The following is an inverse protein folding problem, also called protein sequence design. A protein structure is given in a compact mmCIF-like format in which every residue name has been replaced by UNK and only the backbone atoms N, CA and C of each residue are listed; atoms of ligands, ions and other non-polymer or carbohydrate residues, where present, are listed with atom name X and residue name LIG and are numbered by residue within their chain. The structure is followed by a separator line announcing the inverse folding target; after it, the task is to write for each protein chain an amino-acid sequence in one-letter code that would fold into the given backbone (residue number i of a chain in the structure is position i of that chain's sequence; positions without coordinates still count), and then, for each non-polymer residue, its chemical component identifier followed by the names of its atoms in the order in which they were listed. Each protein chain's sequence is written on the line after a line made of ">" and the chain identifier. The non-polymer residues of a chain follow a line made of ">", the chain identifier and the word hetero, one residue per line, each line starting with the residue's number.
data_IF_467010029231
#
_entry.id   IF_467010029231
#
_cell.length_a   1.000
_cell.length_b   1.000
_cell.length_c   1.000
_cell.angle_alpha   90.00
_cell.angle_beta   90.00
_cell.angle_gamma   90.00
#
_symmetry.space_group_name_H-M   'P 1'
#
loop_
_entity.id
_entity.type
_entity.pdbx_description
1 polymer ?
#
# COMPACT_ATOMS: atom_id res chain seq x y z
N UNK A 1 28.05 -30.07 -17.61
CA UNK A 1 27.63 -28.98 -17.17
C UNK A 1 27.90 -27.77 -18.14
N UNK A 2 27.02 -27.26 -18.98
CA UNK A 2 27.41 -25.83 -19.62
C UNK A 2 28.15 -24.95 -19.84
N UNK A 3 28.80 -24.19 -20.22
CA UNK A 3 29.33 -22.83 -19.60
C UNK A 3 28.20 -21.75 -19.30
N UNK A 4 27.58 -21.58 -19.99
CA UNK A 4 26.00 -20.59 -19.41
C UNK A 4 25.91 -20.76 -17.70
N UNK A 5 25.81 -22.66 -17.51
CA UNK A 5 25.16 -23.14 -16.25
C UNK A 5 26.74 -22.43 -15.29
N UNK A 6 27.90 -22.90 -15.66
CA UNK A 6 29.01 -23.03 -14.76
C UNK A 6 28.38 -21.19 -14.37
N UNK A 7 28.66 -20.12 -15.10
CA UNK A 7 28.51 -18.69 -15.52
C UNK A 7 27.62 -18.23 -14.61
N UNK A 8 26.39 -18.73 -14.69
CA UNK A 8 25.01 -18.44 -13.77
C UNK A 8 25.20 -18.49 -12.15
N UNK A 9 25.91 -20.36 -12.22
CA UNK A 9 26.04 -20.66 -10.85
C UNK A 9 27.18 -19.64 -9.80
N UNK A 10 28.17 -19.46 -10.49
CA UNK A 10 29.42 -18.62 -10.05
C UNK A 10 28.58 -17.48 -9.60
N UNK A 11 28.32 -16.93 -10.57
CA UNK A 11 27.86 -15.27 -10.37
C UNK A 11 26.47 -15.62 -8.97
N UNK A 12 25.88 -16.24 -9.50
CA UNK A 12 24.98 -16.59 -7.89
C UNK A 12 25.51 -16.80 -6.71
N UNK A 13 26.64 -17.42 -7.29
CA UNK A 13 28.14 -17.59 -5.59
C UNK A 13 28.44 -16.61 -4.97
N UNK A 14 28.80 -16.02 -5.89
CA UNK A 14 29.78 -14.55 -6.04
C UNK A 14 28.66 -13.30 -5.36
N UNK A 15 27.45 -13.31 -5.64
CA UNK A 15 26.62 -12.48 -5.03
C UNK A 15 26.77 -12.22 -3.44
N UNK A 16 26.99 -10.71 -2.77
CA UNK A 16 26.88 -10.33 -1.43
C UNK A 16 25.43 -10.35 -1.56
N UNK A 17 24.88 -11.65 -0.64
CA UNK A 17 22.81 -11.19 -1.06
C UNK A 17 22.70 -10.59 0.49
N UNK A 18 21.51 -9.96 0.25
CA UNK A 18 21.05 -9.44 1.68
C UNK A 18 19.29 -9.04 1.66
N UNK A 19 18.72 -9.26 2.53
CA UNK A 19 17.44 -9.57 3.07
C UNK A 19 16.60 -8.08 2.15
N UNK A 20 17.38 -7.64 1.85
CA UNK A 20 16.52 -6.09 0.97
C UNK A 20 16.53 -6.63 -0.56
N UNK A 21 17.56 -7.25 -0.94
CA UNK A 21 17.88 -6.99 -2.78
C UNK A 21 16.59 -7.54 -3.20
N UNK A 22 16.67 -6.85 -4.62
CA UNK A 22 15.10 -7.01 -5.48
C UNK A 22 16.02 -8.40 -6.70
N UNK A 23 14.56 -9.16 -6.39
CA UNK A 23 13.94 -10.19 -7.22
C UNK A 23 14.90 -9.11 -9.10
N UNK A 24 14.61 -8.44 -9.07
CA UNK A 24 14.99 -7.86 -10.52
C UNK A 24 16.22 -8.06 -10.95
N UNK A 25 16.79 -7.07 -9.71
CA UNK A 25 18.70 -6.97 -9.97
C UNK A 25 19.03 -8.27 -9.94
N UNK A 26 18.86 -9.67 -8.96
CA UNK A 26 19.24 -10.73 -8.89
C UNK A 26 18.94 -11.61 -10.55
N UNK A 27 17.73 -11.49 -10.90
CA UNK A 27 17.39 -11.88 -11.91
C UNK A 27 18.50 -11.22 -13.27
N UNK A 28 18.36 -10.08 -13.29
CA UNK A 28 19.36 -9.73 -14.40
C UNK A 28 20.82 -10.14 -14.21
N UNK A 29 21.45 -10.06 -13.18
CA UNK A 29 22.81 -10.49 -12.91
C UNK A 29 22.78 -11.88 -13.87
N UNK A 30 22.08 -13.02 -12.94
CA UNK A 30 21.84 -14.49 -13.12
C UNK A 30 21.35 -14.62 -15.09
N UNK A 31 20.93 -13.56 -15.38
CA UNK A 31 20.27 -13.80 -17.29
C UNK A 31 21.60 -13.52 -17.87
N UNK A 32 21.87 -12.20 -17.35
CA UNK A 32 23.26 -11.53 -18.33
C UNK A 32 24.58 -12.86 -17.90
N UNK A 33 24.66 -13.12 -16.71
CA UNK A 33 25.86 -14.06 -17.06
C UNK A 33 25.76 -15.47 -18.07
N UNK A 34 24.49 -15.88 -17.71
CA UNK A 34 24.30 -16.60 -18.77
C UNK A 34 24.19 -16.38 -20.58
N UNK A 35 23.76 -15.63 -20.61
CA UNK A 35 23.29 -14.96 -21.68
C UNK A 35 24.62 -14.68 -22.40
N UNK A 36 25.54 -13.60 -21.83
CA UNK A 36 27.20 -13.43 -22.23
C UNK A 36 27.88 -14.84 -22.76
N UNK A 37 27.75 -15.79 -22.26
CA UNK A 37 28.62 -17.17 -22.39
C UNK A 37 27.65 -18.01 -23.67
N UNK A 38 26.24 -17.54 -23.91
CA UNK A 38 25.88 -18.37 -25.05
C UNK A 38 25.58 -17.36 -26.18
N UNK A 39 25.20 -16.02 -25.99
CA UNK A 39 24.90 -14.80 -27.18
C UNK A 39 25.44 -13.79 -26.76
N UNK A 40 26.78 -13.14 -26.42
CA UNK A 40 27.75 -11.62 -26.04
C UNK A 40 27.39 -11.03 -27.28
N UNK A 41 26.27 -10.86 -28.15
CA UNK A 41 25.46 -9.97 -29.05
C UNK A 41 24.40 -9.75 -28.35
N UNK A 42 23.56 -10.70 -28.28
CA UNK A 42 21.82 -10.52 -27.91
C UNK A 42 21.77 -9.96 -26.41
N UNK A 43 23.45 -10.53 -25.49
CA UNK A 43 23.45 -9.95 -24.30
C UNK A 43 23.89 -8.79 -24.24
N UNK A 44 24.42 -7.78 -24.82
CA UNK A 44 24.58 -6.57 -24.99
C UNK A 44 23.31 -6.12 -25.55
N UNK A 45 22.56 -6.39 -26.36
CA UNK A 45 21.50 -5.74 -26.81
C UNK A 45 20.36 -6.00 -25.70
N UNK A 46 20.42 -6.95 -25.06
CA UNK A 46 18.99 -7.19 -23.71
C UNK A 46 20.03 -5.81 -22.62
N UNK A 47 20.76 -5.56 -22.87
CA UNK A 47 21.76 -4.37 -21.79
C UNK A 47 21.10 -3.01 -22.29
N UNK A 48 21.48 -2.86 -23.40
CA UNK A 48 20.85 -2.18 -24.51
C UNK A 48 19.42 -1.24 -23.69
N UNK A 49 18.50 -2.29 -23.97
CA UNK A 49 17.10 -2.52 -23.25
C UNK A 49 16.68 -2.27 -21.93
N UNK A 50 17.90 -2.74 -20.84
CA UNK A 50 17.98 -2.42 -19.22
C UNK A 50 18.26 -1.10 -19.20
N UNK A 51 19.09 -0.45 -19.95
CA UNK A 51 19.95 0.55 -19.72
C UNK A 51 18.57 1.96 -20.11
N UNK A 52 18.23 1.85 -21.03
CA UNK A 52 16.96 2.38 -21.54
C UNK A 52 15.48 2.30 -20.48
N UNK A 53 15.28 1.46 -20.00
CA UNK A 53 14.23 0.94 -19.10
C UNK A 53 14.64 2.02 -17.35
N UNK A 54 15.68 1.70 -16.92
CA UNK A 54 16.24 2.09 -16.15
C UNK A 54 16.24 3.41 -16.19
N UNK A 55 16.37 4.08 -17.45
CA UNK A 55 16.83 5.84 -17.72
C UNK A 55 15.02 6.07 -17.21
N UNK A 56 14.56 5.59 -18.05
CA UNK A 56 12.72 6.06 -18.47
C UNK A 56 12.57 5.60 -16.92
N UNK A 57 12.60 4.92 -15.79
CA UNK A 57 12.25 4.86 -14.58
C UNK A 57 12.80 5.67 -13.64
N UNK A 58 14.02 6.34 -13.84
CA UNK A 58 14.77 7.31 -12.92
C UNK A 58 14.10 8.06 -13.25
N UNK A 59 13.81 8.91 -14.48
CA UNK A 59 13.35 10.03 -15.02
C UNK A 59 11.80 10.12 -14.63
N UNK A 60 11.14 9.16 -14.92
CA UNK A 60 9.76 9.06 -14.43
C UNK A 60 9.73 9.26 -12.46
N UNK A 61 10.69 8.56 -12.04
CA UNK A 61 11.09 8.63 -10.32
C UNK A 61 11.28 10.30 -10.03
N UNK A 62 12.18 10.79 -11.07
CA UNK A 62 12.58 12.32 -10.62
C UNK A 62 11.29 13.18 -10.74
N UNK A 63 10.83 12.95 -11.99
CA UNK A 63 9.49 13.85 -12.05
C UNK A 63 8.43 13.81 -11.01
N UNK A 64 8.43 12.64 -10.34
CA UNK A 64 7.61 12.03 -9.45
C UNK A 64 8.05 12.78 -8.00
N UNK A 65 9.36 13.33 -7.96
CA UNK A 65 9.96 14.04 -6.97
C UNK A 65 9.81 15.38 -7.00
N UNK A 66 9.68 16.08 -8.73
CA UNK A 66 10.43 17.39 -8.79
C UNK A 66 8.59 18.01 -8.81
N UNK A 67 7.67 17.18 -8.77
CA UNK A 67 6.19 17.81 -8.75
C UNK A 67 5.57 17.69 -6.82
N UNK A 68 7.09 17.76 -6.56
CA UNK A 68 6.65 17.96 -4.67
C UNK A 68 7.43 19.31 -5.06
N UNK A 69 6.46 20.41 -4.67
CA UNK A 69 7.13 21.41 -4.36
C UNK A 69 8.21 21.19 -3.28
N UNK A 70 9.49 21.84 -3.40
CA UNK A 70 10.98 22.39 -2.08
C UNK A 70 9.37 22.56 -0.94
N UNK A 71 9.34 21.75 -0.04
CA UNK A 71 8.27 21.73 1.10
C UNK A 71 9.13 23.13 2.07
N UNK A 72 8.67 24.29 2.15
CA UNK A 72 7.98 24.61 3.01
C UNK A 72 8.02 23.41 3.97
N UNK A 73 7.95 23.52 5.24
CA UNK A 73 7.33 22.91 6.33
C UNK A 73 6.30 22.73 6.65
N UNK A 74 5.46 23.89 6.18
CA UNK A 74 4.07 23.57 6.18
C UNK A 74 3.26 22.35 5.66
N UNK A 75 3.15 21.39 6.69
CA UNK A 75 1.84 20.54 6.75
C UNK A 75 0.94 20.08 5.63
N UNK A 76 1.30 20.06 4.46
CA UNK A 76 0.16 19.94 3.04
C UNK A 76 -0.80 19.32 3.20
N UNK A 77 -2.09 19.73 2.18
CA UNK A 77 -3.50 19.45 2.72
C UNK A 77 -3.53 18.28 2.83
N UNK A 78 -2.70 17.14 2.05
CA UNK A 78 -3.23 15.76 1.98
C UNK A 78 -2.97 15.22 3.69
N UNK A 79 -1.64 15.89 4.52
CA UNK A 79 -1.15 15.38 5.64
C UNK A 79 -1.76 15.87 6.74
N UNK A 80 -2.75 16.91 6.22
CA UNK A 80 -3.92 17.64 7.54
C UNK A 80 -5.06 17.07 7.58
N UNK A 81 -5.43 16.39 6.50
CA UNK A 81 -6.69 15.99 6.11
C UNK A 81 -6.77 14.30 6.55
N UNK A 82 -5.14 13.59 6.22
CA UNK A 82 -4.91 12.56 6.82
C UNK A 82 -4.90 12.67 9.13
N UNK A 83 -4.10 13.65 9.04
CA UNK A 83 -4.52 13.79 10.52
C UNK A 83 -5.50 13.88 11.73
N UNK A 84 -6.59 15.00 10.52
CA UNK A 84 -7.70 14.52 11.49
C UNK A 84 -8.55 13.64 11.42
N UNK A 85 -8.66 12.48 10.58
CA UNK A 85 -9.29 11.33 10.11
C UNK A 85 -8.35 10.06 11.03
N UNK A 86 -7.76 10.32 11.25
CA UNK A 86 -6.26 9.63 12.01
C UNK A 86 -7.19 10.40 13.71
N UNK A 87 -7.07 11.06 14.17
CA UNK A 87 -7.57 11.84 15.43
C UNK A 87 -8.87 11.38 15.68
N UNK A 88 -9.59 11.57 14.70
CA UNK A 88 -11.32 11.11 14.76
C UNK A 88 -11.64 10.15 15.02
N UNK A 89 -10.56 8.82 14.52
CA UNK A 89 -10.23 7.62 14.69
C UNK A 89 -10.08 7.03 16.37
N UNK A 90 -8.91 7.65 16.55
CA UNK A 90 -8.13 7.95 18.17
C UNK A 90 -9.20 8.21 19.18
N UNK A 91 -10.11 9.62 18.88
CA UNK A 91 -10.84 10.10 19.42
C UNK A 91 -12.07 8.97 20.05
N UNK A 92 -12.48 7.85 18.95
CA UNK A 92 -13.56 7.01 19.10
C UNK A 92 -13.12 5.33 19.28
N UNK A 93 -12.00 5.21 19.55
CA UNK A 93 -10.63 4.05 20.55
C UNK A 93 -10.77 5.10 21.50
N UNK A 94 -10.66 5.80 22.44
CA UNK A 94 -10.73 7.10 23.62
C UNK A 94 -12.00 6.13 23.92
N UNK A 95 -12.99 6.51 23.34
CA UNK A 95 -14.29 6.59 24.25
C UNK A 95 -14.60 5.06 24.25
N UNK A 96 -14.02 3.81 23.37
CA UNK A 96 -14.17 2.52 24.17
C UNK A 96 -13.42 2.06 24.86
N UNK A 97 -12.12 2.72 25.34
CA UNK A 97 -11.34 2.36 25.95
C UNK A 97 -12.04 2.80 27.58
N UNK A 98 -12.53 4.12 27.78
CA UNK A 98 -13.41 4.76 28.46
C UNK A 98 -14.71 4.03 28.92
N UNK A 99 -15.51 2.90 27.79
CA UNK A 99 -16.72 2.67 28.12
C UNK A 99 -16.31 1.14 28.65
N UNK A 100 -15.17 0.29 27.80
CA UNK A 100 -14.59 -0.43 28.70
C UNK A 100 -13.80 -1.21 30.12
N UNK A 101 -13.25 0.14 30.27
CA UNK A 101 -12.30 0.17 31.34
C UNK A 101 -13.11 0.55 32.54
N UNK A 102 -14.22 1.43 32.09
CA UNK A 102 -15.78 1.63 33.62
C UNK A 102 -15.61 0.33 34.80
N UNK A 103 -14.92 1.15 35.39
CA UNK A 103 -14.85 0.05 37.11
C UNK A 103 -13.33 -0.95 37.00
N UNK A 104 -12.57 -0.81 36.58
CA UNK A 104 -11.19 -1.24 36.53
C UNK A 104 -10.13 -0.63 37.04
N UNK A 105 -10.54 0.76 37.29
CA UNK A 105 -9.62 1.33 37.92
C UNK A 105 -10.24 2.06 38.70
N UNK A 106 -10.13 1.48 40.43
CA UNK A 106 -10.82 2.32 41.52
C UNK A 106 -10.19 3.55 41.56
N UNK A 107 -10.39 4.54 41.90
CA UNK A 107 -10.00 5.89 42.52
C UNK A 107 -9.83 7.01 41.25
N UNK A 108 -10.08 6.57 39.73
CA UNK A 108 -10.04 8.00 38.42
C UNK A 108 -11.43 8.62 38.51
N UNK A 109 -10.94 10.32 38.86
CA UNK A 109 -12.08 11.02 38.37
C UNK A 109 -13.12 10.64 37.27
N UNK A 110 -12.61 10.33 35.77
CA UNK A 110 -12.77 9.63 34.88
C UNK A 110 -13.51 8.57 34.85
N UNK A 111 -14.00 7.70 35.75
CA UNK A 111 -14.77 6.50 36.37
C UNK A 111 -15.96 7.21 37.11
N UNK A 112 -16.19 8.42 37.77
CA UNK A 112 -17.08 8.91 38.25
C UNK A 112 -18.47 8.66 37.32
N UNK A 113 -19.93 8.19 37.82
CA UNK A 113 -21.15 7.81 36.79
C UNK A 113 -21.46 9.33 36.45
N UNK A 114 -21.41 10.36 36.61
CA UNK A 114 -21.84 11.93 36.25
C UNK A 114 -20.63 12.18 35.42
N UNK A 115 -19.30 11.69 35.15
CA UNK A 115 -18.49 11.83 34.34
C UNK A 115 -18.28 11.16 33.20
N UNK A 116 -18.28 9.79 33.06
CA UNK A 116 -18.34 8.44 32.44
C UNK A 116 -19.06 8.35 31.24
N UNK A 117 -20.00 8.86 31.20
CA UNK A 117 -21.14 8.82 29.84
C UNK A 117 -20.68 9.63 29.40
N UNK A 118 -21.17 10.62 29.59
CA UNK A 118 -20.54 12.23 29.25
C UNK A 118 -19.14 12.58 28.44
N UNK A 119 -18.16 11.75 29.19
CA UNK A 119 -16.96 11.97 28.55
C UNK A 119 -17.15 11.31 27.16
N UNK A 120 -17.63 10.11 27.11
CA UNK A 120 -17.21 8.74 26.13
C UNK A 120 -18.55 9.57 24.69
N UNK A 121 -19.77 9.96 25.35
CA UNK A 121 -20.43 10.48 24.60
C UNK A 121 -19.81 11.72 23.63
N UNK A 122 -18.80 12.68 24.86
CA UNK A 122 -18.11 13.53 23.80
C UNK A 122 -17.14 13.38 23.01
N UNK A 123 -16.16 12.33 23.24
CA UNK A 123 -15.60 11.86 22.01
C UNK A 123 -15.89 11.05 20.81
N UNK A 124 -17.05 10.79 21.65
CA UNK A 124 -17.84 10.51 19.69
C UNK A 124 -18.39 11.39 18.89
N UNK A 125 -18.72 12.29 19.84
CA UNK A 125 -19.47 13.48 18.84
C UNK A 125 -17.80 14.04 18.38
N UNK A 126 -16.93 14.34 18.93
CA UNK A 126 -15.64 14.80 18.61
C UNK A 126 -15.34 14.20 17.40
N UNK A 127 -15.11 13.07 17.21
CA UNK A 127 -14.87 11.58 16.30
C UNK A 127 -15.98 12.02 14.74
N UNK A 128 -16.70 12.32 14.91
CA UNK A 128 -17.59 12.49 13.89
C UNK A 128 -17.55 13.57 13.38
N UNK A 129 -17.26 14.73 14.04
CA UNK A 129 -17.18 16.14 13.59
C UNK A 129 -15.91 15.97 12.60
N UNK A 130 -14.58 15.52 13.33
CA UNK A 130 -13.15 15.30 12.71
C UNK A 130 -13.21 14.53 11.25
N UNK A 131 -14.13 13.58 11.14
CA UNK A 131 -14.05 12.71 9.55
C UNK A 131 -15.57 13.13 9.02
N UNK A 132 -16.31 13.98 9.32
CA UNK A 132 -17.16 15.07 8.48
C UNK A 132 -16.49 16.41 7.70
N UNK A 133 -15.86 16.96 9.01
CA UNK A 133 -14.68 18.11 8.51
C UNK A 133 -13.66 17.25 7.31
N UNK A 134 -13.38 16.22 7.76
CA UNK A 134 -12.13 15.53 6.25
C UNK A 134 -13.04 15.14 5.02
N UNK A 135 -14.68 14.88 5.40
CA UNK A 135 -15.01 14.89 4.20
C UNK A 135 -15.86 15.85 3.50
N UNK A 136 -15.86 16.93 3.76
CA UNK A 136 -15.83 18.52 3.37
C UNK A 136 -14.78 18.65 2.81
N UNK A 137 -13.83 18.71 3.50
CA UNK A 137 -12.18 18.88 2.88
C UNK A 137 -12.03 18.24 1.99
N UNK A 138 -12.33 17.36 1.79
CA UNK A 138 -11.91 15.66 0.52
C UNK A 138 -12.81 16.17 -0.84
N UNK A 139 -13.91 16.92 -0.81
CA UNK A 139 -14.04 17.07 -2.07
C UNK A 139 -13.38 17.38 -3.49
N UNK A 140 -12.21 17.31 -2.76
CA UNK A 140 -11.30 17.62 -4.55
C UNK A 140 -10.78 16.14 -5.05
N UNK A 141 -11.28 16.12 -6.16
CA UNK A 141 -10.91 14.19 -6.73
C UNK A 141 -9.37 14.16 -7.05
N UNK A 142 -9.48 13.16 -6.20
CA UNK A 142 -7.67 12.55 -6.50
C UNK A 142 -6.93 12.11 -5.04
N UNK A 143 -7.40 12.12 -3.64
CA UNK A 143 -6.84 11.95 -2.55
C UNK A 143 -7.57 10.34 -2.11
N UNK A 144 -6.39 9.59 -1.22
CA UNK A 144 -6.94 8.35 -0.97
C UNK A 144 -8.42 8.20 0.09
N UNK A 145 -9.01 7.81 -0.99
CA UNK A 145 -10.46 7.16 -0.71
C UNK A 145 -10.93 5.86 0.25
N UNK A 146 -10.36 5.54 0.20
CA UNK A 146 -9.83 3.53 0.80
C UNK A 146 -9.88 4.05 1.79
N UNK A 147 -8.67 4.31 1.98
CA UNK A 147 -8.09 4.83 3.81
C UNK A 147 -8.81 5.37 4.68
N UNK A 148 -9.56 6.50 4.35
CA UNK A 148 -10.55 7.50 5.18
C UNK A 148 -11.58 6.71 5.32
N UNK A 149 -12.24 6.04 4.31
CA UNK A 149 -13.18 4.93 4.62
C UNK A 149 -13.44 3.48 5.68
N UNK A 150 -12.13 3.46 5.46
CA UNK A 150 -11.36 2.15 6.30
C UNK A 150 -11.44 2.52 7.93
N UNK A 151 -10.88 4.31 8.59
CA UNK A 151 -10.46 4.87 9.72
C UNK A 151 -12.41 4.85 9.99
N UNK A 152 -13.17 5.61 8.68
CA UNK A 152 -14.72 5.81 9.52
C UNK A 152 -15.28 4.50 9.56
N UNK A 153 -14.95 3.21 9.00
CA UNK A 153 -15.69 1.93 9.22
C UNK A 153 -15.04 1.25 10.24
N UNK A 154 -13.83 1.42 11.04
CA UNK A 154 -13.22 1.16 12.36
C UNK A 154 -14.08 2.26 13.76
N UNK A 155 -14.03 3.39 13.28
CA UNK A 155 -14.70 4.51 13.90
C UNK A 155 -16.42 3.88 14.16
N UNK A 156 -16.96 3.39 13.37
CA UNK A 156 -18.20 3.17 13.43
C UNK A 156 -18.51 1.86 14.40
N UNK A 157 -16.85 0.65 13.95
CA UNK A 157 -17.19 -0.45 14.49
C UNK A 157 -16.87 0.20 16.58
N UNK A 158 -15.77 1.15 16.74
CA UNK A 158 -16.06 1.29 18.07
C UNK A 158 -17.43 2.05 18.55
N UNK A 159 -17.81 2.70 17.39
CA UNK A 159 -19.24 3.72 18.13
C UNK A 159 -20.14 2.38 19.48
N UNK A 160 -20.02 1.59 18.18
CA UNK A 160 -21.41 0.17 18.29
C UNK A 160 -20.60 -0.50 19.47
N UNK A 161 -19.28 -0.55 19.64
CA UNK A 161 -18.89 -1.25 20.96
C UNK A 161 -19.28 -0.56 22.39
N UNK A 162 -19.39 0.89 21.98
CA UNK A 162 -20.24 1.81 23.32
C UNK A 162 -21.51 1.77 23.19
N UNK A 163 -22.08 1.28 22.45
CA UNK A 163 -23.36 1.19 22.57
C UNK A 163 -23.68 -0.14 23.54
N UNK A 164 -22.45 -1.15 22.75
CA UNK A 164 -22.88 -2.56 23.78
C UNK A 164 -22.43 -2.27 25.18
N UNK A 165 -21.45 -1.94 25.37
CA UNK A 165 -20.72 -1.61 26.85
C UNK A 165 -21.40 -1.22 28.17
N UNK A 166 -21.86 -0.17 27.19
CA UNK A 166 -22.60 0.82 28.57
C UNK A 166 -23.92 0.24 29.05
N UNK A 167 -24.82 -0.30 28.22
CA UNK A 167 -26.36 -1.38 28.45
C UNK A 167 -25.83 -2.73 29.75
N UNK A 168 -24.57 -3.35 28.93
CA UNK A 168 -24.08 -4.12 29.56
C UNK A 168 -23.84 -4.00 31.04
N UNK A 169 -23.47 -3.09 31.68
CA UNK A 169 -22.69 -2.56 32.51
C UNK A 169 -23.70 -1.91 33.54
N UNK A 170 -24.60 -1.36 33.28
CA UNK A 170 -25.90 -0.84 33.82
C UNK A 170 -26.56 -2.36 34.32
N UNK A 171 -26.68 -3.16 33.53
CA UNK A 171 -27.27 -4.68 33.95
C UNK A 171 -26.77 -5.07 34.93
N UNK A 172 -25.11 -5.04 35.24
CA UNK A 172 -24.39 -5.51 36.11
C UNK A 172 -24.36 -4.75 37.75
N UNK A 173 -25.45 -3.58 37.46
CA UNK A 173 -26.13 -3.29 38.87
C UNK A 173 -25.20 -1.53 39.28
N UNK A 174 -24.44 -0.82 37.97
CA UNK A 174 -23.99 0.58 38.61
C UNK A 174 -24.87 1.07 37.95
N UNK A 175 -25.61 2.15 38.94
CA UNK A 175 -26.96 3.23 38.32
C UNK A 175 -25.59 4.22 37.53
N UNK A 176 -25.59 4.44 36.35
CA UNK A 176 -25.09 5.36 35.59
C UNK A 176 -26.09 6.81 34.88
N UNK A 177 -25.80 7.34 36.00
CA UNK A 177 -26.49 8.90 35.58
C UNK A 177 -26.23 8.95 34.42
N UNK A 178 -27.35 9.47 33.30
CA UNK A 178 -27.16 10.24 31.62
C UNK A 178 -26.90 8.60 30.70
N UNK A 179 -26.79 7.36 31.27
CA UNK A 179 -26.86 6.38 30.40
C UNK A 179 -27.62 6.64 28.85
N UNK A 180 -29.06 6.32 29.33
CA UNK A 180 -29.92 6.77 28.56
C UNK A 180 -28.96 7.17 27.14
N UNK A 181 -28.92 8.99 27.16
CA UNK A 181 -28.53 10.19 26.09
C UNK A 181 -27.31 9.30 25.16
N UNK A 182 -26.47 9.17 26.59
CA UNK A 182 -25.05 8.49 26.03
C UNK A 182 -25.25 7.51 24.61
N UNK A 183 -26.02 6.30 25.08
CA UNK A 183 -26.79 5.29 24.05
C UNK A 183 -27.34 6.04 22.59
N UNK A 184 -28.11 7.17 23.14
CA UNK A 184 -28.91 7.55 22.54
C UNK A 184 -27.51 8.52 21.11
N UNK A 185 -27.10 9.28 21.33
CA UNK A 185 -25.61 9.66 20.86
C UNK A 185 -24.95 8.74 20.35
N UNK A 186 -24.58 7.41 21.29
CA UNK A 186 -24.00 6.53 20.45
C UNK A 186 -24.39 6.16 19.17
N UNK A 187 -26.16 5.53 19.45
CA UNK A 187 -26.79 5.33 18.27
C UNK A 187 -26.93 6.76 17.05
N UNK A 188 -27.23 7.73 17.08
CA UNK A 188 -27.04 8.94 16.13
C UNK A 188 -25.87 8.93 15.56
N UNK A 189 -24.46 8.19 16.15
CA UNK A 189 -23.44 8.29 15.91
C UNK A 189 -23.27 7.65 14.62
N UNK A 190 -23.73 6.17 14.96
CA UNK A 190 -22.97 5.33 14.44
C UNK A 190 -23.98 5.73 12.69
N UNK A 191 -25.66 6.17 12.94
CA UNK A 191 -26.28 6.66 11.61
C UNK A 191 -25.44 7.23 11.19
N UNK A 192 -24.89 8.60 11.60
CA UNK A 192 -23.56 9.69 11.06
C UNK A 192 -22.52 9.00 10.07
N UNK A 193 -21.89 8.34 10.82
CA UNK A 193 -21.05 7.11 10.46
C UNK A 193 -21.32 6.56 8.66
N UNK A 194 -22.29 5.51 9.14
CA UNK A 194 -23.47 5.05 8.11
C UNK A 194 -23.59 5.85 6.95
N UNK A 195 -24.30 7.24 6.54
CA UNK A 195 -24.42 8.30 6.05
C UNK A 195 -23.30 8.84 5.19
N UNK A 196 -22.27 9.21 6.19
CA UNK A 196 -21.23 9.29 5.70
C UNK A 196 -20.25 8.69 4.88
N UNK A 197 -20.53 7.70 5.22
CA UNK A 197 -20.17 6.15 4.38
C UNK A 197 -20.87 5.76 2.73
N UNK A 198 -22.22 6.41 2.97
CA UNK A 198 -23.17 5.90 1.87
C UNK A 198 -22.59 7.11 0.82
N UNK A 199 -22.55 8.44 1.33
CA UNK A 199 -22.48 9.54 1.02
C UNK A 199 -21.14 9.33 0.10
N UNK A 200 -20.00 9.23 0.32
CA UNK A 200 -18.79 9.01 0.15
C UNK A 200 -18.84 7.73 -1.34
N UNK A 201 -19.37 6.94 -1.22
CA UNK A 201 -19.89 5.50 -1.94
C UNK A 201 -19.87 6.21 -3.19
N UNK A 202 -21.33 6.76 -2.95
CA UNK A 202 -22.69 8.10 -4.00
C UNK A 202 -21.03 8.61 -5.06
N UNK A 203 -20.20 9.48 -3.97
CA UNK A 203 -19.77 10.81 -5.08
C UNK A 203 -18.31 9.71 -5.72
N UNK A 204 -18.17 8.52 -5.56
CA UNK A 204 -16.88 7.80 -6.56
C UNK A 204 -17.91 7.21 -7.51
N UNK A 205 -19.10 6.71 -7.70
CA UNK A 205 -19.98 6.50 -8.72
C UNK A 205 -19.88 7.74 -10.12
N UNK A 206 -20.40 8.89 -9.30
CA UNK A 206 -20.61 10.17 -9.77
C UNK A 206 -19.53 10.72 -10.33
N UNK A 207 -18.02 10.89 -9.97
CA UNK A 207 -17.19 10.98 -10.59
C UNK A 207 -16.50 10.38 -11.51
N UNK A 208 -16.40 8.98 -12.06
CA UNK A 208 -16.41 7.94 -12.73
C UNK A 208 -16.43 8.59 -14.15
N UNK A 209 -17.96 9.30 -14.13
CA UNK A 209 -18.49 9.92 -15.79
C UNK A 209 -17.63 11.41 -16.08
N UNK A 210 -17.55 12.21 -14.63
CA UNK A 210 -16.47 13.29 -14.70
C UNK A 210 -15.49 13.14 -15.00
N UNK A 211 -14.54 12.22 -14.92
CA UNK A 211 -13.10 11.93 -15.23
C UNK A 211 -12.80 11.71 -16.55
N UNK A 212 -14.11 11.04 -17.24
CA UNK A 212 -14.12 10.88 -18.65
C UNK A 212 -14.20 11.97 -19.40
N UNK A 213 -14.75 12.89 -18.91
CA UNK A 213 -15.54 14.36 -19.60
C UNK A 213 -14.55 15.42 -19.27
N UNK A 214 -13.32 15.75 -18.27
CA UNK A 214 -12.72 16.56 -17.77
C UNK A 214 -11.52 16.31 -18.30
N UNK A 215 -10.56 16.53 -18.94
CA UNK A 215 -9.20 16.93 -18.97
C UNK A 215 -8.91 18.15 -19.27
N UNK A 216 -8.13 18.63 -18.26
CA UNK A 216 -7.13 19.16 -17.66
C UNK A 216 -6.06 19.71 -16.72
N UNK A 217 -4.88 19.00 -16.79
CA UNK A 217 -3.53 19.41 -16.28
C UNK A 217 -3.44 19.18 -15.23
N UNK A 218 -2.84 17.94 -14.82
CA UNK A 218 -1.90 18.17 -13.28
C UNK A 218 -0.94 16.39 -13.75
N UNK A 219 0.56 16.83 -13.90
CA UNK A 219 1.13 15.64 -14.27
C UNK A 219 0.75 14.31 -12.79
N UNK A 220 -0.32 13.67 -12.98
CA UNK A 220 -1.36 12.44 -12.56
C UNK A 220 0.09 11.34 -12.08
N UNK A 221 0.41 11.14 -10.64
CA UNK A 221 1.12 9.88 -10.33
C UNK A 221 0.47 8.43 -11.04
N UNK A 222 -0.57 8.78 -11.38
CA UNK A 222 -1.39 7.58 -12.31
C UNK A 222 -0.70 7.58 -14.24
N UNK A 223 0.12 8.65 -14.15
CA UNK A 223 0.75 8.73 -15.91
C UNK A 223 1.94 8.01 -15.46
N UNK A 224 2.52 8.22 -14.79
CA UNK A 224 3.76 7.76 -14.41
C UNK A 224 3.61 6.39 -13.92
N UNK A 225 2.86 6.16 -13.06
CA UNK A 225 2.85 4.33 -12.85
C UNK A 225 2.47 3.98 -14.33
N UNK A 226 1.65 4.43 -14.87
CA UNK A 226 1.25 4.07 -16.38
C UNK A 226 2.24 4.01 -17.51
N UNK A 227 2.79 5.01 -17.16
CA UNK A 227 4.15 4.76 -18.69
C UNK A 227 4.92 3.65 -17.92
N UNK A 228 5.32 3.85 -16.57
CA UNK A 228 6.43 2.55 -16.41
C UNK A 228 5.08 1.40 -16.36
N UNK A 229 4.45 0.92 -16.33
CA UNK A 229 3.86 -0.28 -16.91
C UNK A 229 3.54 -0.85 -18.43
N UNK A 230 3.73 0.49 -18.80
CA UNK A 230 3.66 0.23 -20.64
C UNK A 230 5.24 -0.16 -20.84
N UNK A 231 5.73 1.36 -20.47
CA UNK A 231 8.04 0.62 -20.40
C UNK A 231 8.32 -0.28 -20.12
N UNK A 232 7.52 -1.11 -18.83
CA UNK A 232 7.60 -2.40 -18.51
C UNK A 232 7.11 -3.42 -19.68
N UNK A 233 6.17 -3.09 -20.32
CA UNK A 233 5.58 -4.33 -20.86
C UNK A 233 6.45 -3.90 -22.20
N UNK A 234 6.46 -3.21 -22.99
CA UNK A 234 7.69 -2.90 -24.05
C UNK A 234 9.14 -3.82 -23.84
N UNK A 235 9.69 -3.24 -23.33
CA UNK A 235 11.28 -4.25 -22.80
C UNK A 235 11.09 -5.62 -22.50
N UNK A 236 9.82 -5.85 -21.55
CA UNK A 236 9.29 -7.53 -21.73
C UNK A 236 9.32 -8.03 -23.05
N UNK A 237 8.32 -7.38 -23.65
CA UNK A 237 8.20 -7.96 -25.26
C UNK A 237 9.32 -7.72 -26.18
N UNK A 238 10.56 -6.75 -26.07
CA UNK A 238 11.77 -6.45 -26.54
C UNK A 238 12.80 -7.71 -26.32
N UNK A 239 12.64 -7.97 -24.67
CA UNK A 239 13.93 -8.86 -24.67
C UNK A 239 13.22 -10.27 -25.00
N UNK A 240 12.54 -10.62 -24.96
CA UNK A 240 11.45 -11.92 -25.26
C UNK A 240 11.63 -11.93 -27.12
N UNK A 241 11.47 -10.91 -27.71
CA UNK A 241 11.95 -11.05 -28.93
C UNK A 241 13.69 -11.71 -29.21
N UNK A 242 14.30 -10.83 -28.66
CA UNK A 242 16.00 -11.29 -28.64
C UNK A 242 15.72 -12.60 -27.83
N UNK A 243 15.22 -13.51 -27.08
CA UNK A 243 15.25 -14.34 -26.79
C UNK A 243 14.74 -15.50 -27.72
N UNK A 244 13.97 -14.82 -28.36
CA UNK A 244 13.04 -15.98 -29.36
C UNK A 244 13.79 -16.27 -30.89
N UNK A 245 14.74 -14.99 -30.89
CA UNK A 245 16.06 -15.17 -32.02
C UNK A 245 17.05 -16.37 -32.15
N UNK A 246 16.88 -16.63 -30.45
CA UNK A 246 18.31 -18.00 -29.76
C UNK A 246 17.69 -19.05 -30.67
N UNK A 247 18.60 -20.20 -30.92
CA UNK A 247 18.57 -21.81 -31.58
C UNK A 247 17.56 -22.30 -29.87
N UNK A 248 16.49 -23.19 -30.73
CA UNK A 248 15.88 -23.88 -29.65
C UNK A 248 16.84 -24.45 -28.47
N UNK A 249 17.96 -24.62 -28.82
CA UNK A 249 18.75 -25.25 -28.23
C UNK A 249 19.76 -24.31 -27.00
N UNK A 250 20.00 -23.60 -27.53
CA UNK A 250 20.46 -21.90 -27.01
C UNK A 250 19.31 -21.44 -25.98
N UNK A 251 18.20 -21.11 -26.49
CA UNK A 251 17.45 -20.94 -25.61
C UNK A 251 16.81 -22.18 -24.38
N UNK A 252 17.06 -23.55 -24.96
CA UNK A 252 17.16 -24.17 -23.64
C UNK A 252 17.58 -24.08 -22.59
N UNK A 253 18.99 -24.35 -23.35
CA UNK A 253 20.57 -24.11 -22.16
C UNK A 253 20.88 -22.99 -21.57
N UNK A 254 19.82 -21.55 -21.85
CA UNK A 254 19.73 -20.58 -21.32
C UNK A 254 18.67 -20.40 -20.09
N UNK A 255 17.39 -21.15 -20.32
CA UNK A 255 16.48 -21.51 -19.27
C UNK A 255 17.09 -22.56 -18.36
N UNK A 256 18.04 -23.64 -18.66
CA UNK A 256 18.42 -24.46 -17.21
C UNK A 256 19.44 -24.20 -16.68
N UNK A 257 20.43 -22.87 -17.45
CA UNK A 257 21.14 -22.25 -16.74
C UNK A 257 20.82 -20.94 -15.89
N UNK A 258 19.82 -20.15 -16.16
CA UNK A 258 18.84 -19.45 -15.30
C UNK A 258 18.52 -20.07 -14.27
N UNK A 259 17.68 -21.38 -14.69
CA UNK A 259 17.09 -22.10 -13.52
C UNK A 259 18.36 -22.70 -12.33
N UNK A 260 19.19 -22.73 -12.64
CA UNK A 260 20.33 -23.23 -11.92
C UNK A 260 20.77 -22.42 -11.11
N UNK A 261 21.06 -20.96 -11.66
CA UNK A 261 21.39 -19.87 -10.97
C UNK A 261 20.70 -19.27 -9.91
N UNK A 262 19.14 -19.53 -10.08
CA UNK A 262 17.83 -19.20 -9.13
C UNK A 262 18.26 -19.90 -8.07
N UNK A 263 18.04 -21.38 -8.29
CA UNK A 263 18.13 -22.26 -7.27
C UNK A 263 19.23 -22.13 -6.52
N UNK A 264 20.31 -21.85 -7.04
CA UNK A 264 21.51 -21.54 -6.22
C UNK A 264 21.10 -20.32 -4.65
N UNK A 265 20.80 -19.40 -6.02
CA UNK A 265 20.14 -18.04 -5.14
C UNK A 265 19.38 -18.46 -3.60
N UNK A 266 18.29 -19.04 -4.69
CA UNK A 266 17.25 -19.62 -3.26
C UNK A 266 17.45 -20.35 -2.16
N UNK A 267 18.57 -21.49 -2.30
CA UNK A 267 19.16 -22.43 -1.28
C UNK A 267 19.99 -21.42 -0.21
N UNK A 268 20.50 -20.69 -0.49
CA UNK A 268 21.39 -19.24 0.63
C UNK A 268 20.30 -18.88 1.55
N UNK A 269 19.12 -18.97 1.36
CA UNK A 269 17.89 -18.30 2.69
C UNK A 269 18.11 -17.03 2.86
N UNK A 270 18.97 -16.39 2.82
CA UNK A 270 19.44 -15.04 3.08
C UNK A 270 18.18 -14.33 2.25
N UNK A 271 16.99 -14.48 1.81
CA UNK A 271 16.10 -13.25 0.24
C UNK A 271 14.63 -13.25 1.52
N UNK A 272 14.36 -11.94 1.49
CA UNK A 272 12.94 -11.64 2.16
C UNK A 272 11.81 -12.62 0.96
N UNK A 273 10.76 -12.85 1.81
CA UNK A 273 9.66 -13.87 1.39
C UNK A 273 8.96 -13.25 -0.04
N UNK A 274 9.50 -11.97 -0.20
CA UNK A 274 8.60 -11.25 -1.74
C UNK A 274 9.39 -11.74 -2.78
N UNK A 275 11.10 -11.46 -2.57
CA UNK A 275 11.73 -11.61 -3.38
C UNK A 275 12.12 -13.04 -3.83
N UNK A 276 11.74 -14.05 -2.91
CA UNK A 276 11.83 -15.30 -2.79
C UNK A 276 11.12 -16.16 -3.91
N UNK A 277 9.56 -15.21 -3.83
CA UNK A 277 8.35 -15.45 -4.14
C UNK A 277 8.31 -15.20 -5.92
N UNK A 278 9.14 -13.91 -5.89
CA UNK A 278 9.22 -13.36 -7.36
C UNK A 278 10.02 -14.43 -8.12
N UNK A 279 11.27 -14.58 -7.78
CA UNK A 279 12.39 -15.52 -8.40
C UNK A 279 11.55 -17.06 -8.44
N UNK A 280 10.98 -17.81 -7.84
CA UNK A 280 10.05 -18.71 -8.50
C UNK A 280 8.94 -18.60 -9.27
N UNK A 281 8.42 -17.56 -9.50
CA UNK A 281 7.27 -17.36 -11.09
C UNK A 281 8.09 -17.77 -12.24
N UNK A 282 7.44 -18.16 -12.80
CA UNK A 282 7.68 -18.85 -14.34
C UNK A 282 7.78 -17.86 -15.42
N UNK A 283 7.56 -16.67 -14.93
CA UNK A 283 7.72 -15.59 -16.13
C UNK A 283 8.95 -14.70 -15.87
N UNK A 284 10.16 -15.63 -16.10
CA UNK A 284 11.34 -15.10 -15.91
C UNK A 284 11.78 -13.30 -15.93
N UNK A 285 11.26 -13.55 -17.45
CA UNK A 285 11.48 -11.60 -17.67
C UNK A 285 10.58 -10.62 -17.18
N UNK A 286 9.61 -11.18 -16.65
CA UNK A 286 8.59 -10.31 -16.46
C UNK A 286 8.92 -9.96 -14.73
N UNK A 287 9.95 -10.96 -14.19
CA UNK A 287 10.47 -10.88 -12.65
C UNK A 287 11.64 -9.87 -12.84
N UNK A 288 12.56 -9.58 -14.16
CA UNK A 288 13.77 -8.58 -14.99
C UNK A 288 13.22 -7.16 -14.55
N UNK A 289 12.04 -6.89 -15.03
CA UNK A 289 11.44 -5.60 -15.04
C UNK A 289 10.65 -5.48 -13.88
N UNK A 290 10.42 -5.96 -13.15
CA UNK A 290 9.89 -6.36 -12.05
C UNK A 290 9.76 -5.08 -10.62
N UNK A 291 9.38 -3.85 -10.44
CA UNK A 291 9.43 -2.44 -9.61
C UNK A 291 8.92 -2.65 -8.55
N UNK A 292 9.93 -3.07 -7.14
CA UNK A 292 9.65 -2.88 -5.86
C UNK A 292 9.12 -1.33 -5.34
N UNK A 293 7.81 -0.71 -5.19
CA UNK A 293 7.44 0.12 -4.25
C UNK A 293 7.69 0.08 -3.17
#
# INVERSE_FOLDING_TARGET
>A
MSDATTAAVDCAKAMTLTRSDSASGIMRLIQDAALKRIDPVRAEEIRAVDVRFDRVVRELRLEQRTDVPASDDTPGPSTQRRLVDVLGTFLAAGAVVTAVDAGRQSGSWTQAPGVLAPLAAGLLILAVIAHAVNSVLGRRPGNSAAESRFLLLVSGAFALVVVIALPVRAAMGTTIDFLEPAVAIAIVMLIAVLALWWARRGDTARAKPAVEQGVSEAPNASDAASRIRLEKKAASAEVNAHLDELSATDRAAFDAAVDRGVREVLSRGTLGPQAVRALRSRDRVAVRYAISW
#
